data_IF_580440990977
#
_entry.id   IF_580440990977
#
_cell.length_a   1.000
_cell.length_b   1.000
_cell.length_c   1.000
_cell.angle_alpha   90.00
_cell.angle_beta   90.00
_cell.angle_gamma   90.00
#
_symmetry.space_group_name_H-M   'P 1'
#
loop_
_entity.id
_entity.type
_entity.pdbx_description
1 polymer ?
#
# COMPACT_ATOMS: atom_id res chain seq x y z
N UNK A 1 27.33 19.52 -39.74
CA UNK A 1 25.88 19.88 -39.78
C UNK A 1 25.34 19.04 -39.59
N UNK A 2 24.20 18.38 -39.01
CA UNK A 2 23.28 17.38 -39.10
C UNK A 2 21.58 18.76 -39.37
N UNK A 3 21.03 18.31 -40.46
CA UNK A 3 20.04 19.22 -40.69
C UNK A 3 18.96 17.47 -41.01
N UNK A 4 17.81 17.77 -40.59
CA UNK A 4 16.51 16.91 -40.93
C UNK A 4 15.06 17.08 -40.49
N UNK A 5 13.78 16.70 -41.08
CA UNK A 5 13.14 17.58 -41.04
C UNK A 5 12.38 16.57 -39.68
N UNK A 6 11.39 17.35 -38.53
CA UNK A 6 11.05 16.75 -37.71
C UNK A 6 9.75 15.95 -38.29
N UNK A 7 9.32 16.51 -39.17
CA UNK A 7 7.64 15.45 -39.74
C UNK A 7 7.71 14.15 -40.03
N UNK A 8 9.04 13.83 -40.56
CA UNK A 8 8.80 12.35 -40.83
C UNK A 8 9.68 11.27 -39.93
N UNK A 9 9.52 12.19 -38.98
CA UNK A 9 10.40 11.56 -36.99
C UNK A 9 9.15 10.19 -37.02
N UNK A 10 9.67 9.04 -36.58
CA UNK A 10 9.47 7.83 -36.10
C UNK A 10 8.85 8.11 -34.96
N UNK A 11 7.40 7.48 -34.49
CA UNK A 11 6.73 7.57 -33.01
C UNK A 11 7.36 6.85 -31.72
N UNK A 12 8.61 6.10 -31.66
CA UNK A 12 9.27 5.65 -31.31
C UNK A 12 10.48 5.19 -31.74
N UNK A 13 11.44 6.23 -30.82
CA UNK A 13 13.28 6.20 -31.36
C UNK A 13 13.43 5.74 -29.70
N UNK A 14 15.45 5.79 -30.15
CA UNK A 14 16.17 5.68 -29.08
C UNK A 14 17.97 6.62 -29.49
N UNK A 15 17.68 7.58 -28.83
CA UNK A 15 18.96 8.19 -29.13
C UNK A 15 19.75 8.13 -27.79
N UNK A 16 21.01 7.36 -27.89
CA UNK A 16 22.12 7.41 -26.72
C UNK A 16 23.50 7.97 -27.34
N UNK A 17 24.13 8.81 -26.85
CA UNK A 17 24.82 9.03 -26.98
C UNK A 17 25.61 10.22 -28.11
N UNK A 18 24.33 11.47 -28.13
CA UNK A 18 24.60 12.10 -28.96
C UNK A 18 24.63 13.49 -28.14
N UNK A 19 25.78 14.21 -28.88
CA UNK A 19 26.47 15.29 -28.27
C UNK A 19 26.52 16.54 -28.84
N UNK A 20 25.63 17.70 -29.08
CA UNK A 20 25.67 18.84 -29.76
C UNK A 20 26.41 20.36 -28.82
N UNK A 21 26.28 21.06 -29.16
CA UNK A 21 26.89 22.31 -28.92
C UNK A 21 26.09 23.48 -28.94
N UNK A 22 25.69 23.15 -30.43
CA UNK A 22 24.86 24.75 -31.21
C UNK A 22 23.65 24.11 -32.11
N UNK A 23 22.60 24.36 -31.84
CA UNK A 23 22.07 24.52 -32.34
C UNK A 23 21.80 25.78 -33.40
N UNK A 24 21.54 25.32 -34.72
CA UNK A 24 21.90 26.39 -36.14
C UNK A 24 20.11 27.63 -35.54
N UNK A 25 20.99 28.53 -35.95
CA UNK A 25 20.03 29.97 -35.92
C UNK A 25 20.39 30.26 -36.54
N UNK A 26 19.60 30.90 -37.95
CA UNK A 26 19.63 31.63 -38.91
C UNK A 26 18.71 32.72 -38.19
N UNK A 27 19.84 33.67 -38.89
CA UNK A 27 19.15 35.40 -38.28
C UNK A 27 18.15 35.49 -39.37
N UNK A 28 17.03 36.02 -38.46
CA UNK A 28 15.92 36.55 -38.93
C UNK A 28 14.60 35.80 -39.66
N UNK A 29 15.15 34.69 -39.86
CA UNK A 29 13.79 34.36 -41.54
C UNK A 29 12.96 33.36 -41.12
N UNK A 30 13.04 32.85 -40.61
CA UNK A 30 11.94 31.53 -39.48
C UNK A 30 11.54 31.67 -38.44
N UNK A 31 10.15 32.20 -37.17
CA UNK A 31 9.89 31.89 -36.62
C UNK A 31 9.80 30.42 -36.16
N UNK A 32 9.97 30.11 -34.47
CA UNK A 32 9.13 28.94 -34.35
C UNK A 32 9.21 26.98 -34.90
N UNK A 33 10.21 27.23 -35.92
CA UNK A 33 9.97 25.91 -36.49
C UNK A 33 10.31 25.02 -35.65
N UNK A 34 11.65 25.30 -34.60
CA UNK A 34 12.22 24.28 -33.86
C UNK A 34 12.32 24.72 -32.29
N UNK A 35 11.49 25.25 -31.38
CA UNK A 35 11.51 25.57 -30.12
C UNK A 35 11.91 24.54 -29.24
N UNK A 36 12.12 24.80 -27.99
CA UNK A 36 12.37 24.44 -26.66
C UNK A 36 11.04 23.07 -26.53
N UNK A 37 10.02 24.05 -26.84
CA UNK A 37 9.06 22.50 -26.24
C UNK A 37 8.96 21.69 -27.53
N UNK A 38 9.29 21.59 -28.90
CA UNK A 38 8.80 20.51 -29.69
C UNK A 38 10.42 19.70 -29.78
N UNK A 39 11.40 20.38 -28.87
CA UNK A 39 12.40 19.60 -28.60
C UNK A 39 11.84 18.46 -27.61
N UNK A 40 11.39 18.97 -26.91
CA UNK A 40 11.13 18.11 -25.39
C UNK A 40 9.87 17.05 -25.90
N UNK A 41 8.95 17.68 -26.71
CA UNK A 41 8.15 16.93 -26.72
C UNK A 41 8.56 15.58 -28.20
N UNK A 42 9.91 15.92 -28.56
CA UNK A 42 10.32 14.92 -29.71
C UNK A 42 11.18 13.87 -28.57
N UNK A 43 11.67 14.25 -27.33
CA UNK A 43 12.57 13.37 -26.68
C UNK A 43 11.50 12.52 -25.83
N UNK A 44 10.72 13.51 -26.30
CA UNK A 44 8.89 12.63 -25.30
C UNK A 44 8.60 11.72 -26.15
N UNK A 45 9.13 11.56 -27.03
CA UNK A 45 9.26 9.75 -28.28
C UNK A 45 10.18 9.06 -27.84
N UNK A 46 10.97 8.70 -27.20
CA UNK A 46 11.85 7.72 -26.68
C UNK A 46 11.08 6.57 -25.79
N UNK A 47 11.92 5.52 -26.48
CA UNK A 47 11.51 4.55 -25.76
C UNK A 47 12.70 3.36 -25.71
N UNK A 48 13.33 3.15 -24.24
CA UNK A 48 12.69 3.80 -23.10
C UNK A 48 13.28 4.70 -22.69
N UNK A 49 12.51 5.28 -21.59
CA UNK A 49 12.88 6.86 -21.15
C UNK A 49 14.38 6.77 -20.62
N UNK A 50 15.55 7.79 -21.17
CA UNK A 50 17.03 7.93 -21.31
C UNK A 50 16.90 9.39 -20.12
N UNK A 51 17.48 9.46 -19.43
CA UNK A 51 17.81 10.93 -18.50
C UNK A 51 18.96 11.24 -19.47
N UNK A 52 19.69 10.89 -20.32
CA UNK A 52 21.01 11.48 -20.91
C UNK A 52 20.43 12.45 -21.97
N UNK A 53 19.65 12.09 -22.60
CA UNK A 53 19.86 13.46 -23.91
C UNK A 53 18.81 14.71 -23.44
N UNK A 54 17.92 14.37 -22.09
CA UNK A 54 17.62 15.22 -21.44
C UNK A 54 18.77 16.63 -20.76
N UNK A 55 19.47 16.01 -19.98
CA UNK A 55 20.44 16.41 -19.38
C UNK A 55 21.38 17.23 -20.07
N UNK A 56 21.76 16.39 -21.64
CA UNK A 56 22.76 17.09 -22.46
C UNK A 56 21.86 18.69 -23.19
N UNK A 57 20.58 18.36 -23.29
CA UNK A 57 19.69 19.47 -23.49
C UNK A 57 19.64 20.64 -22.67
N UNK A 58 19.36 20.05 -21.44
CA UNK A 58 19.78 20.94 -20.29
C UNK A 58 20.91 21.85 -20.58
N UNK A 59 22.30 21.44 -20.45
CA UNK A 59 23.40 22.01 -20.95
C UNK A 59 23.38 22.78 -21.40
N UNK A 60 23.23 22.35 -22.58
CA UNK A 60 23.46 23.24 -24.07
C UNK A 60 22.35 24.65 -23.63
N UNK A 61 21.51 24.47 -23.25
CA UNK A 61 20.40 26.00 -22.97
C UNK A 61 21.42 26.62 -21.50
N UNK A 62 21.73 25.96 -20.43
CA UNK A 62 22.55 26.56 -19.37
C UNK A 62 23.69 27.49 -20.23
N UNK A 63 24.79 26.56 -21.15
CA UNK A 63 25.55 27.36 -21.75
C UNK A 63 25.43 28.57 -22.52
N UNK A 64 23.89 28.62 -22.73
CA UNK A 64 23.73 29.32 -23.85
C UNK A 64 23.07 30.71 -23.35
N UNK A 65 23.02 30.65 -21.68
CA UNK A 65 22.54 32.07 -20.79
C UNK A 65 21.19 31.87 -21.10
N UNK A 66 20.77 30.65 -21.47
CA UNK A 66 19.22 30.44 -20.86
C UNK A 66 19.31 29.77 -19.93
N UNK A 67 19.31 29.75 -18.79
CA UNK A 67 18.54 28.63 -17.31
C UNK A 67 17.01 28.77 -17.42
N UNK A 68 16.49 29.32 -17.46
CA UNK A 68 15.16 29.23 -17.23
C UNK A 68 14.28 28.10 -18.48
N UNK A 69 15.14 27.85 -19.57
CA UNK A 69 14.96 26.98 -20.83
C UNK A 69 15.62 25.10 -20.42
N UNK A 70 16.31 25.86 -19.44
CA UNK A 70 17.09 24.29 -19.10
C UNK A 70 16.06 23.71 -17.90
N UNK A 71 15.54 24.55 -17.04
CA UNK A 71 14.98 24.29 -15.68
C UNK A 71 13.59 23.48 -16.23
N UNK A 72 13.17 23.97 -17.47
CA UNK A 72 11.90 23.44 -17.93
C UNK A 72 11.92 21.74 -18.59
N UNK A 73 12.96 21.86 -19.63
CA UNK A 73 13.37 20.81 -19.39
C UNK A 73 13.48 19.19 -18.67
N UNK A 74 14.45 19.87 -17.64
CA UNK A 74 14.52 18.86 -16.67
C UNK A 74 13.12 18.77 -15.52
N UNK A 75 12.01 19.97 -15.50
CA UNK A 75 10.57 19.91 -14.87
C UNK A 75 9.92 18.85 -16.37
N UNK A 76 10.29 19.17 -17.63
CA UNK A 76 9.41 17.71 -18.45
C UNK A 76 10.16 16.56 -18.02
N UNK A 77 11.29 16.21 -17.78
CA UNK A 77 12.01 15.03 -17.73
C UNK A 77 11.40 14.59 -16.33
N UNK A 78 11.15 15.22 -14.97
CA UNK A 78 10.59 14.65 -13.79
C UNK A 78 9.35 14.64 -14.16
N UNK A 79 8.27 15.35 -15.10
CA UNK A 79 6.93 14.89 -15.37
C UNK A 79 6.49 13.96 -15.73
N UNK A 80 7.73 13.09 -17.02
CA UNK A 80 7.60 11.89 -17.72
C UNK A 80 8.03 10.80 -16.86
N UNK A 81 8.84 11.05 -15.98
CA UNK A 81 9.11 9.99 -15.12
C UNK A 81 8.47 9.28 -13.69
N UNK A 82 7.80 10.67 -13.32
CA UNK A 82 6.56 10.88 -12.53
C UNK A 82 4.99 10.19 -13.27
N UNK A 83 4.96 9.73 -14.45
CA UNK A 83 4.07 9.58 -15.18
C UNK A 83 4.05 8.36 -15.80
N UNK A 84 5.57 7.43 -15.95
CA UNK A 84 5.98 5.96 -16.08
C UNK A 84 5.62 5.45 -14.45
N UNK A 85 6.26 6.06 -13.51
CA UNK A 85 5.38 5.45 -12.15
C UNK A 85 4.28 5.53 -11.48
N UNK A 86 3.08 6.35 -12.50
CA UNK A 86 2.23 6.42 -11.87
C UNK A 86 1.33 5.79 -11.32
N UNK A 87 1.59 4.15 -12.20
CA UNK A 87 0.59 3.03 -11.17
C UNK A 87 1.00 2.46 -10.00
N UNK A 88 2.72 2.23 -9.74
CA UNK A 88 3.08 2.34 -8.03
C UNK A 88 2.86 2.87 -7.46
N UNK A 89 2.67 4.55 -7.97
CA UNK A 89 2.48 5.40 -6.81
C UNK A 89 0.89 5.76 -6.74
N UNK A 90 0.21 5.51 -7.37
CA UNK A 90 -1.24 5.28 -7.45
C UNK A 90 -1.60 4.36 -6.10
N UNK A 91 -1.21 3.24 -6.46
CA UNK A 91 -1.53 2.22 -5.24
C UNK A 91 -0.98 2.35 -3.92
N UNK A 92 0.65 2.34 -4.05
CA UNK A 92 0.84 2.70 -3.34
C UNK A 92 1.01 4.13 -2.54
N UNK A 93 0.50 4.92 -2.81
CA UNK A 93 0.33 6.44 -2.50
C UNK A 93 -1.25 6.54 -2.35
N UNK A 94 -2.30 5.83 -2.53
CA UNK A 94 -3.37 5.76 -1.84
C UNK A 94 -3.27 4.75 -0.37
N UNK A 95 -2.09 3.69 -0.62
CA UNK A 95 -1.91 3.34 1.07
C UNK A 95 -1.41 4.04 1.64
N UNK A 96 -0.50 4.77 1.19
CA UNK A 96 0.79 5.50 1.91
C UNK A 96 -0.55 6.90 2.52
N UNK A 97 -1.42 7.22 1.32
CA UNK A 97 -2.27 8.02 1.60
C UNK A 97 -2.77 8.31 2.60
N UNK A 98 -3.24 6.59 2.98
CA UNK A 98 -4.17 5.99 3.88
C UNK A 98 -3.72 6.00 5.10
N UNK A 99 -2.52 5.46 5.29
CA UNK A 99 -1.37 5.73 6.40
C UNK A 99 -0.96 7.03 6.55
N UNK A 100 -0.80 8.16 6.07
CA UNK A 100 -0.08 9.46 6.62
C UNK A 100 -1.05 10.71 6.15
N UNK A 101 -2.16 10.51 5.92
CA UNK A 101 -3.17 11.71 6.02
C UNK A 101 -3.41 12.26 7.50
N UNK A 102 -3.30 13.14 7.37
CA UNK A 102 -3.83 14.26 8.17
C UNK A 102 -3.11 13.53 9.95
N UNK A 103 -1.86 14.22 10.17
CA UNK A 103 -1.37 14.67 11.66
C UNK A 103 -1.63 13.30 12.45
N UNK A 104 -0.59 12.49 12.65
CA UNK A 104 -0.26 11.62 13.16
C UNK A 104 -0.83 11.57 14.32
N UNK A 105 -2.17 11.60 15.07
CA UNK A 105 -2.17 11.47 17.00
C UNK A 105 -2.40 10.13 17.00
N UNK A 106 -1.65 9.65 17.86
CA UNK A 106 -1.92 8.06 18.23
C UNK A 106 -3.08 7.86 18.77
N UNK A 107 -4.18 8.59 19.08
CA UNK A 107 -5.03 8.56 19.32
C UNK A 107 -5.82 7.77 18.55
N UNK A 108 -5.55 8.32 16.92
CA UNK A 108 -6.48 7.53 15.95
C UNK A 108 -6.32 6.16 15.62
N UNK A 109 -4.87 5.99 16.06
CA UNK A 109 -4.92 4.57 15.69
C UNK A 109 -4.96 3.34 16.74
N UNK A 110 -5.53 3.74 18.33
CA UNK A 110 -5.87 3.31 19.03
C UNK A 110 -7.08 3.64 19.07
N UNK A 111 -8.28 4.36 18.22
CA UNK A 111 -9.66 4.00 17.81
C UNK A 111 -9.95 3.38 16.75
N UNK A 112 -9.10 2.98 16.27
CA UNK A 112 -9.36 2.05 14.77
C UNK A 112 -9.17 0.64 15.06
N UNK A 113 -8.17 0.40 16.61
CA UNK A 113 -7.73 -0.53 16.61
C UNK A 113 -8.72 -0.89 17.61
N UNK A 114 -9.69 -0.71 18.69
CA UNK A 114 -10.70 -0.47 19.03
C UNK A 114 -11.99 -0.76 18.23
N UNK A 115 -12.31 0.10 17.40
CA UNK A 115 -13.33 -0.45 16.68
C UNK A 115 -13.17 -1.68 15.84
N UNK A 116 -12.04 -1.67 15.20
CA UNK A 116 -11.62 -3.38 14.84
C UNK A 116 -12.29 -4.75 15.64
N UNK A 117 -11.55 -4.22 17.16
CA UNK A 117 -11.79 -5.13 18.19
C UNK A 117 -13.49 -5.42 18.48
N UNK A 118 -14.17 -4.21 18.42
CA UNK A 118 -15.49 -4.07 18.70
C UNK A 118 -16.46 -4.25 17.35
N UNK A 119 -16.27 -4.03 16.02
CA UNK A 119 -16.93 -4.35 15.02
C UNK A 119 -16.59 -6.22 15.10
N UNK A 120 -15.01 -6.80 15.28
CA UNK A 120 -15.04 -8.51 15.29
C UNK A 120 -15.91 -8.75 16.48
N UNK A 121 -16.18 -7.99 17.77
CA UNK A 121 -16.71 -8.97 18.98
C UNK A 121 -18.40 -8.70 18.42
N UNK A 122 -18.84 -7.71 18.04
CA UNK A 122 -20.11 -7.92 17.67
C UNK A 122 -20.31 -8.98 16.84
N UNK A 123 -19.47 -8.95 15.48
CA UNK A 123 -20.10 -10.43 14.93
C UNK A 123 -20.09 -11.92 15.54
N UNK A 124 -19.10 -11.93 16.33
CA UNK A 124 -18.35 -13.22 17.12
C UNK A 124 -19.66 -13.35 18.18
N UNK A 125 -20.41 -12.31 18.36
CA UNK A 125 -21.52 -12.59 19.22
C UNK A 125 -22.72 -13.03 18.76
N UNK A 126 -22.64 -13.27 17.52
CA UNK A 126 -23.89 -13.46 16.81
C UNK A 126 -23.97 -14.78 16.43
N UNK A 127 -25.11 -15.48 17.03
CA UNK A 127 -25.18 -16.58 16.70
C UNK A 127 -25.09 -17.75 15.69
N UNK A 128 -24.98 -17.62 14.49
CA UNK A 128 -24.12 -17.43 13.35
C UNK A 128 -23.18 -18.01 13.06
N UNK A 129 -22.33 -16.93 14.13
CA UNK A 129 -20.93 -17.30 14.05
C UNK A 129 -20.91 -18.18 15.32
N UNK A 130 -21.53 -17.90 16.19
CA UNK A 130 -20.87 -19.08 17.56
C UNK A 130 -21.39 -20.49 17.57
N UNK A 131 -22.09 -20.67 16.38
CA UNK A 131 -22.47 -21.81 15.93
C UNK A 131 -21.80 -22.98 15.15
N UNK A 132 -20.56 -21.83 14.35
CA UNK A 132 -19.21 -22.47 13.17
C UNK A 132 -18.21 -22.46 14.67
N UNK A 133 -17.99 -21.85 15.76
CA UNK A 133 -16.51 -22.12 16.24
C UNK A 133 -16.72 -23.60 17.25
N UNK A 134 -15.63 -23.83 17.08
CA UNK A 134 -14.98 -25.20 17.20
C UNK A 134 -13.73 -24.90 18.33
N UNK A 135 -13.54 -25.74 19.26
CA UNK A 135 -12.53 -26.29 20.22
C UNK A 135 -12.38 -27.47 20.46
N UNK A 136 -11.21 -28.36 20.45
CA UNK A 136 -10.94 -29.48 20.85
C UNK A 136 -10.01 -29.77 22.04
N UNK A 137 -10.45 -30.23 22.78
CA UNK A 137 -10.04 -30.65 24.08
C UNK A 137 -8.83 -31.89 24.29
N UNK A 138 -7.86 -32.25 25.08
CA UNK A 138 -6.70 -32.79 25.46
C UNK A 138 -7.33 -33.78 25.13
N UNK A 139 -8.94 -34.27 25.63
CA UNK A 139 -9.76 -35.96 25.50
C UNK A 139 -10.06 -36.32 24.01
N UNK A 140 -9.91 -35.51 23.35
CA UNK A 140 -10.54 -35.19 21.49
C UNK A 140 -11.68 -35.18 21.73
N UNK A 141 -12.38 -34.63 22.61
CA UNK A 141 -13.79 -34.10 22.60
C UNK A 141 -13.86 -32.40 21.65
N UNK A 142 -14.70 -33.02 20.65
CA UNK A 142 -15.00 -31.19 19.96
C UNK A 142 -16.10 -30.32 21.12
N UNK A 143 -15.71 -29.00 21.19
CA UNK A 143 -16.47 -28.39 21.96
C UNK A 143 -17.26 -27.17 21.01
N UNK A 144 -18.26 -26.82 20.86
CA UNK A 144 -19.21 -25.74 20.65
C UNK A 144 -19.31 -24.60 21.45
N UNK A 145 -19.50 -23.36 21.42
CA UNK A 145 -19.71 -22.24 22.77
C UNK A 145 -20.58 -22.53 23.69
N UNK A 146 -21.45 -23.38 23.52
CA UNK A 146 -22.56 -24.10 23.95
C UNK A 146 -22.17 -25.72 24.85
N UNK A 147 -20.99 -25.96 24.72
CA UNK A 147 -20.37 -27.24 25.44
C UNK A 147 -20.10 -28.02 24.38
N UNK A 148 -19.86 -29.20 25.05
CA UNK A 148 -19.26 -30.25 23.77
C UNK A 148 -20.18 -31.52 23.07
N UNK A 149 -20.06 -31.22 21.88
CA UNK A 149 -21.53 -31.64 20.86
C UNK A 149 -21.84 -33.26 20.72
N UNK A 150 -20.63 -34.11 21.21
CA UNK A 150 -20.98 -35.54 21.34
C UNK A 150 -20.82 -35.74 23.21
N UNK A 151 -21.15 -34.86 24.08
CA UNK A 151 -20.99 -35.62 25.72
C UNK A 151 -22.38 -35.30 26.25
N UNK A 152 -22.44 -36.78 27.08
CA UNK A 152 -23.64 -36.80 27.81
C UNK A 152 -24.15 -36.21 29.10
N UNK A 153 -23.85 -34.86 28.81
CA UNK A 153 -24.59 -33.86 29.77
C UNK A 153 -24.78 -32.64 28.76
N UNK A 154 -26.04 -31.87 29.14
CA UNK A 154 -26.81 -30.62 28.64
C UNK A 154 -26.23 -29.67 29.35
N UNK A 155 -25.22 -29.41 30.12
CA UNK A 155 -24.85 -28.20 31.36
C UNK A 155 -23.40 -27.71 30.55
N UNK A 156 -23.57 -26.46 30.28
CA UNK A 156 -22.21 -25.47 29.59
C UNK A 156 -21.18 -25.90 30.50
N UNK A 157 -19.92 -26.80 30.34
CA UNK A 157 -19.53 -27.05 31.08
C UNK A 157 -18.00 -26.59 30.35
N UNK A 158 -17.58 -25.27 30.53
CA UNK A 158 -16.37 -24.59 29.59
C UNK A 158 -16.38 -24.34 31.02
N UNK A 159 -14.71 -24.79 31.09
CA UNK A 159 -13.58 -24.48 31.92
C UNK A 159 -13.12 -25.82 32.77
N UNK A 160 -13.01 -26.64 31.68
CA UNK A 160 -11.79 -27.61 32.19
C UNK A 160 -10.78 -27.74 31.13
N UNK A 161 -11.09 -29.00 30.04
CA UNK A 161 -10.22 -29.06 29.03
C UNK A 161 -9.55 -28.26 28.16
N UNK A 162 -10.82 -27.52 28.39
CA UNK A 162 -11.22 -25.99 27.24
C UNK A 162 -11.21 -25.39 27.62
N UNK A 163 -10.96 -23.49 27.09
CA UNK A 163 -11.55 -22.73 27.73
C UNK A 163 -12.48 -21.85 27.53
N UNK A 164 -13.55 -21.06 27.75
CA UNK A 164 -15.06 -20.73 27.98
C UNK A 164 -14.45 -19.70 26.21
N UNK A 165 -15.77 -19.82 25.62
CA UNK A 165 -15.31 -19.08 24.25
C UNK A 165 -15.84 -17.37 24.76
N UNK A 166 -15.34 -16.44 25.06
CA UNK A 166 -15.45 -15.32 25.18
C UNK A 166 -15.00 -14.38 23.83
N UNK A 167 -16.19 -13.79 23.03
CA UNK A 167 -16.41 -13.03 22.15
C UNK A 167 -14.91 -12.00 22.21
N UNK A 168 -15.37 -11.34 22.86
CA UNK A 168 -14.16 -10.06 23.44
C UNK A 168 -13.23 -10.26 23.84
N UNK A 169 -12.67 -11.58 24.15
CA UNK A 169 -11.29 -12.47 24.80
C UNK A 169 -10.44 -12.56 23.29
N UNK A 170 -11.37 -13.21 22.59
CA UNK A 170 -11.07 -13.87 21.21
C UNK A 170 -10.50 -12.75 20.24
N UNK A 171 -11.51 -11.86 20.51
CA UNK A 171 -10.93 -10.45 19.30
C UNK A 171 -9.54 -10.04 19.75
N UNK A 172 -9.77 -9.32 21.21
CA UNK A 172 -8.62 -8.65 21.87
C UNK A 172 -7.10 -10.13 21.25
N UNK A 173 -7.36 -11.01 21.06
CA UNK A 173 -6.33 -11.77 21.06
C UNK A 173 -5.85 -12.16 19.74
N UNK A 174 -6.82 -12.06 18.56
CA UNK A 174 -6.73 -11.59 16.91
C UNK A 174 -5.87 -10.57 16.49
N UNK A 175 -6.45 -9.57 17.38
CA UNK A 175 -6.40 -7.74 16.99
C UNK A 175 -4.52 -7.46 17.45
N UNK A 176 -4.39 -7.99 18.60
CA UNK A 176 -3.65 -7.38 19.28
C UNK A 176 -2.56 -8.66 18.97
N UNK A 177 -1.35 -8.49 18.16
CA UNK A 177 -0.69 -9.42 17.91
C UNK A 177 0.45 -9.86 19.19
N UNK A 178 0.29 -8.81 19.88
CA UNK A 178 1.50 -9.04 21.26
C UNK A 178 0.96 -9.63 22.77
N UNK A 179 -0.58 -10.07 22.50
CA UNK A 179 -0.86 -10.56 23.88
C UNK A 179 -1.50 -11.64 23.13
N UNK A 180 -1.56 -12.91 24.52
CA UNK A 180 -1.86 -14.67 24.26
C UNK A 180 -3.04 -14.42 25.29
N UNK A 181 -4.11 -14.12 25.03
CA UNK A 181 -5.21 -14.69 26.16
C UNK A 181 -5.76 -16.55 26.15
N UNK A 182 -4.93 -17.13 25.16
CA UNK A 182 -5.26 -18.41 25.04
C UNK A 182 -6.31 -18.83 24.35
N UNK A 183 -7.58 -18.05 23.85
CA UNK A 183 -8.61 -18.02 22.85
C UNK A 183 -8.35 -18.65 21.54
N UNK A 184 -7.51 -18.02 20.47
CA UNK A 184 -6.96 -18.15 19.54
C UNK A 184 -6.13 -19.30 19.23
N UNK A 185 -5.77 -19.76 20.29
CA UNK A 185 -4.78 -21.10 20.56
C UNK A 185 -6.00 -22.28 20.29
N UNK A 186 -7.50 -22.09 21.37
CA UNK A 186 -8.19 -23.26 21.62
C UNK A 186 -9.30 -23.51 20.91
N UNK A 187 -9.60 -21.92 20.16
CA UNK A 187 -11.21 -21.63 19.38
C UNK A 187 -10.74 -21.36 17.69
N UNK A 188 -11.12 -22.76 16.92
CA UNK A 188 -11.21 -22.34 15.28
C UNK A 188 -12.11 -22.06 14.89
N UNK A 189 -12.93 -21.49 13.61
CA UNK A 189 -14.16 -21.72 13.03
C UNK A 189 -14.00 -22.53 11.87
N UNK A 190 -15.21 -23.85 11.99
CA UNK A 190 -14.91 -24.98 11.21
C UNK A 190 -14.94 -24.12 9.49
N UNK A 191 -14.04 -24.79 8.55
CA UNK A 191 -13.93 -24.51 7.36
C UNK A 191 -14.89 -24.91 6.31
N UNK A 192 -15.43 -26.03 6.78
CA UNK A 192 -16.31 -26.53 5.44
C UNK A 192 -17.57 -26.41 6.04
N UNK A 193 -18.30 -25.34 6.57
CA UNK A 193 -19.42 -24.61 7.21
C UNK A 193 -18.92 -23.13 6.25
N UNK A 194 -20.26 -23.11 5.85
CA UNK A 194 -19.84 -21.52 4.48
C UNK A 194 -19.88 -20.40 5.59
N UNK A 195 -20.20 -19.98 6.71
CA UNK A 195 -20.05 -18.97 7.23
C UNK A 195 -18.97 -19.06 8.08
N UNK A 196 -18.27 -20.16 8.68
CA UNK A 196 -16.94 -21.11 9.39
C UNK A 196 -15.95 -20.36 8.57
N UNK A 197 -16.26 -20.67 7.24
CA UNK A 197 -14.73 -19.91 6.20
C UNK A 197 -14.88 -18.84 6.04
N UNK A 198 -16.05 -18.28 6.49
CA UNK A 198 -16.08 -16.63 6.19
C UNK A 198 -15.63 -15.86 7.10
N UNK A 199 -15.61 -16.76 8.42
CA UNK A 199 -15.23 -16.31 9.84
C UNK A 199 -13.59 -16.25 9.85
N UNK A 200 -13.34 -17.91 9.22
CA UNK A 200 -11.83 -17.68 9.47
C UNK A 200 -11.07 -16.76 8.45
N UNK A 201 -11.73 -16.71 7.38
CA UNK A 201 -10.93 -15.34 5.76
C UNK A 201 -11.38 -14.16 7.00
N UNK A 202 -12.23 -13.57 7.67
CA UNK A 202 -12.58 -12.54 9.02
C UNK A 202 -11.34 -12.29 9.56
N UNK A 203 -11.09 -13.14 10.05
CA UNK A 203 -10.43 -13.61 11.65
C UNK A 203 -9.04 -12.91 10.74
N UNK A 204 -8.19 -13.83 9.99
CA UNK A 204 -6.86 -13.73 9.45
C UNK A 204 -6.79 -12.14 8.79
N UNK A 205 -7.74 -11.44 8.05
CA UNK A 205 -7.38 -10.63 7.58
C UNK A 205 -7.70 -9.36 8.53
N UNK A 206 -8.44 -9.41 9.64
CA UNK A 206 -8.30 -8.76 11.23
C UNK A 206 -6.81 -8.74 11.57
N UNK A 207 -6.56 -10.14 11.50
CA UNK A 207 -5.02 -10.55 12.14
C UNK A 207 -4.19 -9.86 11.70
N UNK A 208 -3.78 -9.89 9.90
CA UNK A 208 -2.86 -9.01 9.26
C UNK A 208 -3.36 -7.75 9.24
N UNK A 209 -4.53 -6.67 9.79
CA UNK A 209 -4.22 -5.44 10.03
C UNK A 209 -3.71 -5.16 11.60
N UNK A 210 -4.04 -6.10 12.59
CA UNK A 210 -3.81 -6.07 13.78
C UNK A 210 -2.17 -5.54 13.99
N UNK A 211 -0.98 -6.55 13.04
CA UNK A 211 0.19 -6.03 12.96
C UNK A 211 0.39 -4.75 11.96
N UNK A 212 -0.51 -4.67 10.88
CA UNK A 212 0.10 -3.36 10.50
C UNK A 212 -0.67 -1.72 10.92
N UNK A 213 -1.64 -2.40 11.91
CA UNK A 213 -1.43 -0.89 13.09
C UNK A 213 -1.07 -1.00 13.91
N UNK A 214 -0.34 -2.48 14.81
CA UNK A 214 0.60 -2.18 15.77
C UNK A 214 2.18 -1.77 15.15
N UNK A 215 2.57 -2.13 13.81
CA UNK A 215 3.83 -1.40 13.29
C UNK A 215 3.89 -0.27 13.15
N UNK A 216 2.75 0.36 12.60
CA UNK A 216 2.20 2.03 12.67
C UNK A 216 1.98 2.29 14.01
N UNK A 217 1.52 2.11 15.01
CA UNK A 217 1.75 2.58 16.60
C UNK A 217 3.21 2.62 16.64
N UNK A 218 4.13 1.74 16.58
CA UNK A 218 5.50 1.55 16.94
C UNK A 218 6.36 2.96 16.37
N UNK A 219 6.18 2.48 15.08
CA UNK A 219 6.64 3.81 14.29
C UNK A 219 6.40 5.30 14.46
N UNK A 220 5.09 5.15 14.64
CA UNK A 220 4.53 6.50 15.60
C UNK A 220 5.08 7.21 16.41
N UNK A 221 5.53 6.32 17.51
CA UNK A 221 6.19 6.80 19.07
C UNK A 221 8.21 7.16 18.49
N UNK A 222 8.55 6.02 17.45
CA UNK A 222 10.09 6.53 16.90
C UNK A 222 10.18 8.20 16.25
N UNK A 223 9.47 8.31 15.59
CA UNK A 223 9.09 9.66 15.04
C UNK A 223 8.96 11.13 16.00
N UNK A 224 8.10 11.02 17.38
CA UNK A 224 7.84 11.87 17.87
C UNK A 224 9.80 11.66 19.29
N UNK A 225 10.08 10.50 19.47
CA UNK A 225 11.33 10.28 20.10
C UNK A 225 12.63 11.35 19.55
N UNK A 226 12.48 10.92 17.87
CA UNK A 226 13.58 11.58 16.99
C UNK A 226 13.43 13.51 16.61
N UNK A 227 11.91 13.77 17.28
CA UNK A 227 11.96 15.49 16.50
C UNK A 227 11.87 16.32 18.44
N UNK A 228 12.47 15.62 18.74
CA UNK A 228 13.15 16.08 20.18
C UNK A 228 14.82 16.25 20.50
#
# INVERSE_FOLDING_TARGET
>A
VLWDDPSNWPDKMSIAGFEYQRFWTEREAEPQLWDQTLRTAWLAKQHPLDAGPYEHLAAVYRNRGMPQRAEAIQVALLRRERSAQRWQRRLLGRLWDLLTLYGFRPWRVIGLTAALILGLSLLLSSPTTQDSMRATGASGTVYAPDGPIDGPSKEPTCGGDVRCFRPVIYSIDIVIPLVDLGQRTSWRADPHDHPGAAIEAIVTICTLLGWALSTLFALSFTRIARAN
#
